data_IF_366202185360
#
_entry.id   IF_366202185360
#
_cell.length_a   1.000
_cell.length_b   1.000
_cell.length_c   1.000
_cell.angle_alpha   90.00
_cell.angle_beta   90.00
_cell.angle_gamma   90.00
#
_symmetry.space_group_name_H-M   'P 1'
#
loop_
_entity.id
_entity.type
_entity.pdbx_description
1 polymer ?
#
# COMPACT_ATOMS: atom_id res chain seq x y z
N UNK A 1 1.54 -4.47 -20.24
CA UNK A 1 0.56 -4.69 -19.39
C UNK A 1 1.15 -6.51 -18.83
N UNK A 2 0.75 -6.34 -17.26
CA UNK A 2 2.00 -7.47 -16.69
C UNK A 2 0.89 -8.07 -15.59
N UNK A 3 0.24 -9.05 -15.39
CA UNK A 3 -0.62 -9.89 -14.81
C UNK A 3 0.39 -10.65 -13.74
N UNK A 4 0.27 -9.90 -12.78
CA UNK A 4 0.60 -10.70 -11.61
C UNK A 4 0.48 -11.58 -10.71
N UNK A 5 -1.16 -12.02 -10.56
CA UNK A 5 -1.78 -12.78 -10.40
C UNK A 5 -3.43 -13.08 -10.44
N UNK A 6 -3.54 -14.04 -10.13
CA UNK A 6 -5.61 -13.96 -10.10
C UNK A 6 -5.83 -14.06 -8.82
N UNK A 7 -6.88 -14.11 -7.64
CA UNK A 7 -7.42 -14.67 -6.79
C UNK A 7 -8.39 -15.48 -7.03
N UNK A 8 -8.94 -16.55 -7.35
CA UNK A 8 -10.09 -17.21 -7.78
C UNK A 8 -11.26 -16.88 -6.54
N UNK A 9 -12.51 -17.08 -7.11
CA UNK A 9 -13.57 -16.65 -6.83
C UNK A 9 -14.15 -18.06 -6.11
N UNK A 10 -15.21 -18.20 -5.49
CA UNK A 10 -16.13 -17.00 -5.40
C UNK A 10 -16.11 -16.21 -4.07
N UNK A 11 -15.69 -16.38 -2.80
CA UNK A 11 -15.38 -15.85 -1.81
C UNK A 11 -14.44 -15.11 -1.75
N UNK A 12 -14.11 -13.63 -1.31
CA UNK A 12 -13.04 -13.06 -1.18
C UNK A 12 -12.49 -13.42 0.46
N UNK A 13 -11.32 -13.58 -0.30
CA UNK A 13 -10.12 -14.02 0.89
C UNK A 13 -9.87 -13.12 1.70
N UNK A 14 -9.71 -13.70 3.37
CA UNK A 14 -9.04 -12.78 4.12
C UNK A 14 -7.94 -11.81 4.15
N UNK A 15 -8.09 -10.56 4.86
CA UNK A 15 -6.85 -10.04 4.91
C UNK A 15 -5.53 -10.49 5.01
N UNK A 16 -5.35 -11.61 5.65
CA UNK A 16 -3.83 -12.17 6.06
C UNK A 16 -3.76 -13.47 4.78
N UNK A 17 -4.56 -13.82 4.13
CA UNK A 17 -4.47 -14.66 2.67
C UNK A 17 -3.96 -13.72 1.75
N UNK A 18 -5.06 -12.79 1.33
CA UNK A 18 -4.38 -11.63 0.37
C UNK A 18 -2.66 -11.40 0.52
N UNK A 19 -2.40 -10.77 1.61
CA UNK A 19 -0.99 -10.43 1.95
C UNK A 19 -0.32 -11.28 1.19
N UNK A 20 -0.22 -12.74 1.77
CA UNK A 20 0.23 -13.96 1.10
C UNK A 20 0.98 -13.80 -0.61
N UNK A 21 -0.50 -13.40 -1.42
CA UNK A 21 -0.61 -13.48 -2.72
C UNK A 21 0.51 -12.02 -2.90
N UNK A 22 0.55 -11.06 -2.22
CA UNK A 22 1.66 -9.90 -2.59
C UNK A 22 2.95 -10.34 -2.14
N UNK A 23 3.51 -11.22 -1.51
CA UNK A 23 4.73 -11.28 -1.10
C UNK A 23 5.72 -11.98 -1.99
N UNK A 24 5.77 -12.63 -3.52
CA UNK A 24 5.98 -13.18 -4.73
C UNK A 24 6.77 -11.65 -5.41
N UNK A 25 5.36 -10.98 -5.36
CA UNK A 25 5.02 -9.24 -6.43
C UNK A 25 6.25 -8.44 -5.39
N UNK A 26 6.33 -8.18 -4.00
CA UNK A 26 6.76 -7.89 -3.23
C UNK A 26 8.39 -8.00 -3.43
N UNK A 27 9.19 -9.48 -3.33
CA UNK A 27 9.75 -9.65 -3.37
C UNK A 27 10.74 -9.40 -5.17
N UNK A 28 9.85 -9.53 -5.99
CA UNK A 28 10.29 -9.13 -7.09
C UNK A 28 11.09 -7.60 -7.17
N UNK A 29 9.95 -6.78 -6.25
CA UNK A 29 9.96 -5.42 -6.52
C UNK A 29 11.21 -5.29 -5.80
N UNK A 30 11.54 -5.36 -4.10
CA UNK A 30 12.39 -5.42 -4.03
C UNK A 30 13.96 -5.90 -4.99
N UNK A 31 14.23 -6.60 -5.42
CA UNK A 31 15.10 -7.44 -6.05
C UNK A 31 15.41 -6.32 -7.39
N UNK A 32 14.60 -4.92 -8.25
CA UNK A 32 14.16 -4.34 -9.00
C UNK A 32 14.63 -3.82 -8.76
N UNK A 33 14.93 -3.05 -7.58
CA UNK A 33 15.03 -1.55 -6.41
C UNK A 33 16.41 -1.29 -6.29
N UNK A 34 16.96 -2.29 -5.65
CA UNK A 34 18.14 -1.97 -5.28
C UNK A 34 18.81 -3.41 -5.19
N UNK A 35 20.01 -3.61 -6.17
CA UNK A 35 20.59 -2.84 -6.72
C UNK A 35 20.02 -2.70 -8.41
N UNK A 36 18.89 -3.56 -8.31
CA UNK A 36 18.54 -3.63 -9.49
C UNK A 36 19.01 -5.01 -10.22
N UNK A 37 17.97 -5.05 -11.27
CA UNK A 37 18.52 -6.47 -11.79
C UNK A 37 19.08 -5.94 -13.62
N UNK A 38 19.89 -7.02 -13.50
CA UNK A 38 20.68 -6.97 -14.92
C UNK A 38 20.08 -7.63 -16.06
N UNK A 39 19.76 -7.32 -17.05
CA UNK A 39 19.82 -8.14 -17.84
C UNK A 39 20.74 -8.71 -19.46
N UNK A 40 20.95 -9.42 -19.88
CA UNK A 40 21.97 -9.59 -20.49
C UNK A 40 21.92 -8.80 -22.02
N UNK A 41 21.04 -8.72 -22.36
CA UNK A 41 20.16 -8.55 -23.81
C UNK A 41 18.58 -7.70 -23.04
N UNK A 42 18.49 -6.23 -24.43
CA UNK A 42 17.13 -6.00 -24.19
C UNK A 42 16.96 -5.56 -25.56
N UNK A 43 15.63 -5.02 -25.94
CA UNK A 43 15.65 -4.80 -27.41
C UNK A 43 16.65 -3.85 -27.96
N UNK A 44 16.84 -2.79 -27.29
CA UNK A 44 17.69 -1.42 -27.82
C UNK A 44 18.94 -1.72 -26.68
N UNK A 45 18.79 -2.23 -26.09
CA UNK A 45 21.14 -3.05 -25.59
C UNK A 45 21.35 -4.31 -25.43
N UNK A 46 22.09 -4.37 -26.79
CA UNK A 46 22.58 -5.97 -27.27
C UNK A 46 23.36 -6.30 -26.08
N UNK A 47 24.48 -5.41 -25.83
CA UNK A 47 25.26 -5.75 -24.48
C UNK A 47 24.70 -6.02 -23.31
N UNK A 48 23.21 -5.81 -23.01
CA UNK A 48 22.81 -5.85 -21.61
C UNK A 48 22.81 -4.46 -21.25
N UNK A 49 22.14 -4.39 -20.06
CA UNK A 49 21.88 -2.98 -19.14
C UNK A 49 20.88 -3.66 -17.30
N UNK A 50 21.56 -2.87 -16.76
CA UNK A 50 20.80 -3.17 -15.57
C UNK A 50 19.31 -2.00 -15.36
N UNK A 51 18.20 -2.89 -14.97
CA UNK A 51 17.54 -1.90 -15.27
C UNK A 51 16.57 -2.18 -13.08
N UNK A 52 16.56 -0.85 -13.20
CA UNK A 52 15.70 -0.57 -11.85
C UNK A 52 14.22 -0.18 -12.01
N UNK A 53 12.88 -0.61 -10.93
CA UNK A 53 11.99 -0.37 -11.13
C UNK A 53 11.20 -0.52 -9.48
N UNK A 54 10.52 0.21 -9.31
CA UNK A 54 9.52 0.76 -8.58
C UNK A 54 8.40 1.22 -8.47
N UNK A 55 7.29 0.33 -7.94
CA UNK A 55 6.64 0.87 -7.37
C UNK A 55 5.82 1.94 -6.74
N UNK A 56 5.15 2.72 -7.62
CA UNK A 56 4.50 4.16 -7.27
C UNK A 56 3.22 4.01 -7.19
N UNK A 57 2.96 3.31 -7.01
CA UNK A 57 1.06 3.55 -6.52
C UNK A 57 0.55 2.32 -6.63
N UNK A 58 -0.51 1.91 -5.42
CA UNK A 58 -1.60 1.38 -5.61
C UNK A 58 -3.08 1.60 -5.49
N UNK A 59 -3.53 1.23 -6.58
CA UNK A 59 -4.75 1.49 -7.28
C UNK A 59 -5.87 0.44 -7.18
N UNK A 60 -7.06 0.52 -6.39
CA UNK A 60 -7.55 -0.04 -6.14
C UNK A 60 -8.90 0.43 -5.74
N UNK A 61 -10.07 -0.58 -5.99
CA UNK A 61 -11.59 0.03 -4.61
C UNK A 61 -11.21 0.06 -3.41
N UNK A 62 -12.09 0.86 -2.30
CA UNK A 62 -11.55 1.26 -0.79
C UNK A 62 -11.58 0.07 -0.36
N UNK A 63 -12.50 -0.93 -0.67
CA UNK A 63 -12.18 -2.36 0.10
C UNK A 63 -11.14 -3.00 -0.12
N UNK A 64 -10.59 -3.31 -0.90
CA UNK A 64 -9.03 -3.73 -1.86
C UNK A 64 -8.06 -2.83 -1.15
N UNK A 65 -8.21 -1.73 -1.78
CA UNK A 65 -7.16 -0.45 -1.01
C UNK A 65 -6.92 -0.86 0.51
N UNK A 66 -7.65 -0.76 1.32
CA UNK A 66 -8.03 -1.01 3.01
C UNK A 66 -7.23 -2.84 3.46
N UNK A 67 -7.80 -3.76 2.66
CA UNK A 67 -7.21 -4.94 2.93
C UNK A 67 -5.41 -5.31 2.08
N UNK A 68 -5.50 -4.37 0.82
CA UNK A 68 -3.96 -4.64 0.88
C UNK A 68 -2.71 -3.66 1.56
N UNK A 69 -3.39 -2.93 1.80
CA UNK A 69 -2.59 -1.52 2.55
C UNK A 69 -2.85 -2.19 4.17
N UNK A 70 -3.34 -2.85 4.71
CA UNK A 70 -3.33 -3.70 6.35
C UNK A 70 -4.38 -2.46 6.98
N UNK A 71 -5.02 -1.93 6.21
CA UNK A 71 -6.25 -0.89 6.98
C UNK A 71 -7.39 -1.54 7.28
N UNK A 72 -7.59 -1.42 8.41
CA UNK A 72 -8.92 -1.78 9.23
C UNK A 72 -10.46 -1.94 8.31
N UNK A 73 -10.85 -2.38 8.37
CA UNK A 73 -12.58 -2.20 8.00
C UNK A 73 -13.23 -0.88 8.18
N UNK A 74 -13.96 -0.43 7.54
CA UNK A 74 -14.84 0.88 7.88
C UNK A 74 -15.83 0.73 9.22
N UNK A 75 -16.01 -0.53 9.59
CA UNK A 75 -16.64 -0.68 10.64
C UNK A 75 -15.55 -0.47 11.80
N UNK A 76 -14.54 -0.56 12.08
CA UNK A 76 -14.17 0.00 13.32
C UNK A 76 -13.31 1.04 13.61
N UNK A 77 -13.08 1.13 14.90
CA UNK A 77 -13.39 2.49 15.62
C UNK A 77 -12.45 3.53 15.05
N UNK A 78 -11.30 2.93 14.77
CA UNK A 78 -10.29 3.67 13.86
C UNK A 78 -10.33 2.88 11.99
N UNK A 79 -10.87 3.77 11.61
CA UNK A 79 -11.46 3.74 10.08
C UNK A 79 -10.50 4.42 8.82
N UNK A 80 -10.00 5.64 9.40
CA UNK A 80 -9.13 6.34 8.19
C UNK A 80 -8.07 5.74 7.89
N UNK A 81 -8.05 5.54 6.42
CA UNK A 81 -6.94 5.24 6.41
C UNK A 81 -5.25 6.70 6.28
N UNK A 82 -6.25 8.14 6.02
CA UNK A 82 -5.59 8.99 6.24
C UNK A 82 -4.88 10.03 7.52
N UNK A 83 -6.27 9.71 8.47
CA UNK A 83 -6.05 10.59 9.87
C UNK A 83 -6.56 9.19 10.96
N UNK A 84 -6.16 10.08 12.04
CA UNK A 84 -6.38 9.14 13.60
C UNK A 84 -7.69 9.08 14.04
N UNK A 85 -8.61 9.72 12.72
CA UNK A 85 -10.50 9.86 13.37
C UNK A 85 -10.66 8.66 14.00
N UNK A 86 -11.33 9.04 15.32
CA UNK A 86 -11.60 7.53 15.97
C UNK A 86 -12.94 7.96 15.96
N UNK A 87 -14.54 6.99 16.09
CA UNK A 87 -15.52 7.19 15.74
C UNK A 87 -16.40 7.08 17.21
N UNK A 88 -15.36 6.38 18.11
CA UNK A 88 -15.67 6.37 19.34
C UNK A 88 -15.67 8.08 20.04
N UNK A 89 -14.83 9.17 19.53
CA UNK A 89 -14.11 10.20 20.04
C UNK A 89 -14.51 11.05 19.54
N UNK A 90 -14.76 11.22 18.08
CA UNK A 90 -15.32 12.25 17.11
C UNK A 90 -16.74 12.04 16.58
N UNK A 91 -16.43 10.85 16.56
CA UNK A 91 -17.79 10.78 15.38
C UNK A 91 -17.78 10.55 13.98
N UNK A 92 -18.63 11.01 12.93
CA UNK A 92 -19.23 11.16 11.69
C UNK A 92 -19.15 12.46 11.28
N UNK A 93 -18.22 13.44 12.69
CA UNK A 93 -17.89 14.76 12.14
C UNK A 93 -16.75 15.11 11.03
N UNK A 94 -17.46 15.87 10.50
CA UNK A 94 -16.54 16.79 9.25
C UNK A 94 -15.67 17.75 9.95
N UNK A 95 -14.11 17.12 10.28
CA UNK A 95 -13.08 17.93 10.91
C UNK A 95 -12.79 18.68 9.61
N UNK A 96 -12.20 19.86 10.18
CA UNK A 96 -11.49 20.55 8.39
C UNK A 96 -10.08 19.76 8.50
N UNK A 97 -9.57 19.71 6.92
CA UNK A 97 -8.40 19.17 6.87
C UNK A 97 -6.94 19.65 7.99
N UNK A 98 -6.77 20.74 8.13
CA UNK A 98 -5.73 21.42 8.76
C UNK A 98 -5.89 21.01 9.93
N UNK A 99 -6.69 19.96 10.22
CA UNK A 99 -6.48 19.98 12.28
C UNK A 99 -6.19 18.28 11.87
N UNK A 100 -6.21 17.84 11.18
CA UNK A 100 -6.32 16.30 11.10
C UNK A 100 -4.64 16.03 11.31
N UNK A 101 -4.79 14.92 12.35
CA UNK A 101 -3.47 14.05 12.72
C UNK A 101 -3.60 13.48 11.13
N UNK A 102 -2.30 13.62 10.41
CA UNK A 102 -2.19 12.62 9.40
C UNK A 102 -1.16 11.40 9.87
N UNK A 103 -1.58 10.34 9.56
CA UNK A 103 -0.87 8.60 10.05
C UNK A 103 0.34 8.76 8.82
N UNK A 104 1.28 7.91 9.97
CA UNK A 104 2.62 8.08 9.33
C UNK A 104 2.87 6.44 8.70
N UNK A 105 3.73 6.31 7.97
CA UNK A 105 3.89 4.67 7.80
C UNK A 105 4.57 3.53 9.05
N UNK A 106 5.31 4.43 9.82
CA UNK A 106 5.68 4.30 10.75
C UNK A 106 4.65 3.48 12.16
N UNK A 107 3.65 3.93 11.74
CA UNK A 107 2.61 3.25 12.46
C UNK A 107 1.60 1.40 12.15
N UNK A 108 2.46 1.37 11.01
CA UNK A 108 2.26 -0.12 10.50
C UNK A 108 3.55 -0.49 11.27
N UNK A 109 2.90 -2.39 11.64
CA UNK A 109 3.54 -3.19 12.11
C UNK A 109 4.62 -3.51 11.71
N UNK A 110 5.91 -3.93 12.53
CA UNK A 110 6.89 -4.61 11.73
C UNK A 110 6.91 -6.31 11.59
N UNK A 111 7.18 -7.04 10.80
CA UNK A 111 6.97 -8.46 10.48
C UNK A 111 6.65 -9.38 11.79
N UNK A 112 7.47 -9.20 12.66
CA UNK A 112 7.60 -9.42 13.70
C UNK A 112 6.02 -9.45 14.96
N UNK A 113 5.74 -8.18 14.83
CA UNK A 113 4.52 -7.48 15.60
C UNK A 113 2.62 -7.31 15.28
N UNK A 114 2.86 -8.47 14.17
CA UNK A 114 1.49 -8.61 13.15
C UNK A 114 0.57 -8.55 14.21
N UNK A 115 0.39 -9.10 14.79
CA UNK A 115 -0.84 -9.29 15.63
C UNK A 115 -1.62 -8.19 16.81
N UNK A 116 -0.63 -7.80 17.67
CA UNK A 116 -0.16 -6.84 19.04
C UNK A 116 -1.24 -5.28 18.67
N UNK A 117 -0.94 -4.87 16.99
CA UNK A 117 -0.81 -3.37 16.77
C UNK A 117 -2.38 -3.07 16.02
N UNK A 118 -3.14 -4.36 15.65
CA UNK A 118 -4.09 -4.06 15.09
C UNK A 118 -5.49 -3.36 15.96
N UNK A 119 -5.61 -3.62 17.09
CA UNK A 119 -6.16 -3.10 18.31
C UNK A 119 -5.83 -1.72 18.69
N UNK A 120 -4.87 -1.51 18.83
CA UNK A 120 -4.67 0.20 19.10
C UNK A 120 -4.08 0.57 17.59
N UNK A 121 -3.30 0.67 16.44
CA UNK A 121 -3.69 1.65 15.71
C UNK A 121 -4.60 1.78 14.55
N UNK A 122 -4.91 0.35 14.33
CA UNK A 122 -6.21 0.34 13.38
C UNK A 122 -5.38 -0.07 11.98
N UNK A 123 -4.07 -0.76 12.33
CA UNK A 123 -3.22 -1.34 11.20
C UNK A 123 -3.08 -2.63 11.34
N UNK A 124 -2.76 -3.84 10.42
CA UNK A 124 -2.52 -4.93 10.45
C UNK A 124 -1.02 -4.80 9.02
N UNK A 125 -0.38 -6.33 9.49
CA UNK A 125 0.50 -6.23 8.13
C UNK A 125 -0.02 -5.94 6.78
N UNK A 126 1.36 -5.64 6.38
CA UNK A 126 0.82 -5.61 4.57
C UNK A 126 2.19 -5.34 4.06
N UNK A 127 2.54 -6.84 2.68
CA UNK A 127 3.64 -6.74 2.16
C UNK A 127 4.14 -5.84 1.57
N UNK A 128 3.57 -4.40 1.51
CA UNK A 128 3.68 -3.41 0.96
C UNK A 128 4.43 -2.63 2.02
N UNK A 129 4.55 -2.69 2.88
CA UNK A 129 5.57 -1.77 3.90
C UNK A 129 7.15 -2.61 4.17
N UNK A 130 7.18 -3.64 3.19
CA UNK A 130 8.36 -4.03 3.14
C UNK A 130 9.48 -3.20 2.09
N UNK A 131 8.77 -2.47 1.71
CA UNK A 131 9.25 -1.40 0.14
C UNK A 131 9.66 -0.50 0.92
N UNK A 132 10.97 -0.31 0.58
CA UNK A 132 11.79 0.95 1.95
C UNK A 132 11.02 2.22 1.33
N UNK A 133 11.06 2.15 0.20
CA UNK A 133 10.46 3.57 -0.93
C UNK A 133 8.58 3.85 -0.93
N UNK A 134 7.94 2.85 -0.73
CA UNK A 134 6.55 3.23 -0.84
C UNK A 134 5.72 3.42 0.93
N UNK A 135 5.20 4.50 0.80
CA UNK A 135 4.35 4.93 1.85
C UNK A 135 3.03 4.74 1.67
N UNK A 136 2.75 3.59 2.78
CA UNK A 136 1.22 3.10 2.44
C UNK A 136 0.07 4.32 2.86
N UNK A 137 0.12 5.75 3.53
CA UNK A 137 -0.64 6.48 3.17
C UNK A 137 -0.49 7.51 2.25
N UNK A 138 0.55 6.82 1.96
CA UNK A 138 0.51 8.68 0.99
C UNK A 138 0.15 7.66 -0.59
N UNK A 139 0.78 6.10 -0.93
CA UNK A 139 0.84 5.52 -2.25
C UNK A 139 -0.52 5.08 -2.52
N UNK A 140 -1.13 5.11 -1.67
CA UNK A 140 -2.13 4.10 -1.11
C UNK A 140 -3.56 4.94 -2.52
N UNK A 141 -3.93 4.72 -3.32
CA UNK A 141 -5.37 6.01 -3.97
C UNK A 141 -6.61 4.62 -4.35
N UNK A 142 -7.80 4.78 -3.73
CA UNK A 142 -9.03 4.39 -3.94
C UNK A 142 -9.18 4.64 -5.50
N UNK A 143 -9.75 3.68 -6.00
CA UNK A 143 -9.97 4.31 -7.39
C UNK A 143 -11.35 5.27 -7.58
N UNK A 144 -12.29 5.42 -6.64
CA UNK A 144 -12.98 6.61 -6.59
C UNK A 144 -12.30 7.99 -6.33
N UNK A 145 -10.78 7.76 -5.62
CA UNK A 145 -11.04 9.27 -5.90
C UNK A 145 -9.57 9.43 -7.22
N UNK A 146 -9.37 8.93 -8.01
CA UNK A 146 -8.87 9.71 -9.25
C UNK A 146 -10.34 9.90 -9.87
N UNK A 147 -11.20 9.07 -10.09
CA UNK A 147 -12.79 9.77 -10.81
C UNK A 147 -12.72 11.51 -10.50
N UNK A 148 -12.51 11.48 -9.01
CA UNK A 148 -12.68 13.09 -8.24
C UNK A 148 -11.71 13.55 -8.53
N UNK A 149 -10.40 13.53 -9.26
CA UNK A 149 -9.63 13.97 -9.82
C UNK A 149 -8.49 14.74 -8.49
N UNK A 150 -8.87 13.92 -7.69
CA UNK A 150 -8.32 14.41 -6.20
C UNK A 150 -6.29 13.47 -6.07
N UNK A 151 -5.60 13.44 -7.24
CA UNK A 151 -4.46 12.25 -7.03
C UNK A 151 -3.60 13.10 -7.00
N UNK A 152 -3.09 13.89 -5.71
CA UNK A 152 -1.86 14.26 -6.11
C UNK A 152 -0.67 13.19 -5.85
N UNK A 153 -0.15 12.32 -7.10
CA UNK A 153 0.44 11.05 -7.22
C UNK A 153 2.24 11.95 -6.71
N UNK A 154 2.98 11.92 -5.96
CA UNK A 154 4.00 12.90 -5.36
C UNK A 154 5.28 11.77 -6.01
N UNK A 155 4.73 11.69 -7.08
CA UNK A 155 6.21 10.81 -7.60
C UNK A 155 7.25 11.60 -7.82
N UNK A 156 7.37 13.15 -7.60
CA UNK A 156 9.00 13.70 -7.07
C UNK A 156 9.51 13.22 -5.51
N UNK A 157 8.46 12.27 -5.26
CA UNK A 157 9.25 11.43 -3.53
C UNK A 157 9.69 10.46 -3.99
N UNK A 158 9.61 9.56 -5.11
CA UNK A 158 10.75 8.60 -5.98
C UNK A 158 11.86 9.32 -6.00
N UNK A 159 13.06 9.38 -5.68
CA UNK A 159 14.17 9.53 -5.80
C UNK A 159 14.94 7.99 -6.03
N UNK A 160 14.91 7.89 -7.21
CA UNK A 160 15.56 6.95 -8.20
C UNK A 160 17.10 7.05 -7.91
#
# INVERSE_FOLDING_TARGET
>A
MFLAGIIPGPNKPDVECIQQYFTPLIKGMLELWDPGVFYTQTHCHPKGRRVCAALVTLVCDLSAARKAAGFTSHAHNIFCSMCDCCKNREGYVRQPFHTWKRRTNDEAPNSQSRNKVRDKNGICWSEFSCLPYFNLTQFVVPDEWRMLGMTYLPVSLIRL
#
